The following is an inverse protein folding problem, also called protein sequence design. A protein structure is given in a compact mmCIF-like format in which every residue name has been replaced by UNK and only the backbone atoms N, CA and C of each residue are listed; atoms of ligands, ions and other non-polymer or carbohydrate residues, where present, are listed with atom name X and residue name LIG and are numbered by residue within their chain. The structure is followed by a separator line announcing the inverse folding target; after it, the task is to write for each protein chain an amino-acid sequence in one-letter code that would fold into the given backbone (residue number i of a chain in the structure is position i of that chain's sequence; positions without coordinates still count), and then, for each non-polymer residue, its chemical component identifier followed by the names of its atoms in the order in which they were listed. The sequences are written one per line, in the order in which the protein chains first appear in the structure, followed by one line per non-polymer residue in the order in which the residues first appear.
data_IF_401472861698
#
_entry.id   IF_401472861698
#
_cell.length_a   1.000
_cell.length_b   1.000
_cell.length_c   1.000
_cell.angle_alpha   90.00
_cell.angle_beta   90.00
_cell.angle_gamma   90.00
#
_symmetry.space_group_name_H-M   'P 1'
#
loop_
_entity.id
_entity.type
_entity.pdbx_description
1 polymer ?
#
# COMPACT_ATOMS: atom_id res chain seq x y z
N UNK A 1 1.59 9.99 7.93
CA UNK A 1 2.37 8.45 8.48
C UNK A 1 2.35 8.19 6.77
N UNK A 2 3.23 7.99 6.05
CA UNK A 2 3.04 7.87 4.78
C UNK A 2 2.52 5.71 4.70
N UNK A 3 2.04 5.25 4.25
CA UNK A 3 1.86 4.09 3.74
C UNK A 3 1.73 3.63 2.64
N UNK A 4 2.20 2.03 2.90
CA UNK A 4 2.28 1.67 1.12
C UNK A 4 1.52 0.32 1.14
N UNK A 5 0.88 0.31 0.06
CA UNK A 5 -0.29 -0.56 0.19
C UNK A 5 -0.08 -0.94 -1.69
N UNK A 6 -0.15 -2.28 -2.10
CA UNK A 6 -0.86 -2.73 -3.13
C UNK A 6 -1.88 -3.03 -3.42
N UNK A 7 -2.88 -2.50 -4.44
CA UNK A 7 -4.03 -3.12 -5.18
C UNK A 7 -4.06 -4.49 -5.02
N UNK A 8 -5.15 -5.30 -4.30
CA UNK A 8 -5.25 -6.49 -5.43
C UNK A 8 -6.88 -7.10 -6.24
N UNK A 9 -6.23 -7.06 -7.45
CA UNK A 9 -7.55 -7.54 -8.14
C UNK A 9 -8.05 -8.90 -8.26
N UNK A 10 -9.09 -9.47 -7.50
CA UNK A 10 -9.25 -10.65 -7.13
C UNK A 10 -10.32 -10.85 -8.19
N UNK A 11 -10.87 -10.44 -9.27
CA UNK A 11 -11.27 -10.96 -10.74
C UNK A 11 -10.17 -10.87 -11.59
N UNK A 12 -8.79 -10.81 -11.10
CA UNK A 12 -7.47 -11.05 -12.06
C UNK A 12 -7.72 -9.73 -12.90
N UNK A 13 -6.62 -9.79 -13.87
CA UNK A 13 -6.37 -8.44 -14.60
C UNK A 13 -6.62 -8.67 -16.24
N UNK A 14 -7.07 -7.78 -16.79
CA UNK A 14 -7.17 -7.55 -18.19
C UNK A 14 -6.78 -6.50 -18.67
N UNK A 15 -6.40 -6.15 -19.90
CA UNK A 15 -5.95 -5.22 -20.78
C UNK A 15 -7.29 -3.88 -20.52
N UNK A 16 -8.69 -4.42 -20.53
CA UNK A 16 -9.45 -3.30 -20.00
C UNK A 16 -9.46 -2.60 -19.02
N UNK A 17 -8.98 -3.42 -17.72
CA UNK A 17 -8.58 -3.05 -16.83
C UNK A 17 -7.55 -2.38 -16.72
N UNK A 18 -6.33 -2.46 -16.98
CA UNK A 18 -5.56 -1.55 -17.11
C UNK A 18 -6.11 -0.30 -17.30
N UNK A 19 -6.39 -0.29 -18.77
CA UNK A 19 -6.28 1.29 -19.23
C UNK A 19 -7.23 1.49 -18.64
N UNK A 20 -8.16 1.51 -17.98
CA UNK A 20 -9.09 1.67 -16.62
C UNK A 20 -8.46 2.40 -16.07
N UNK A 21 -7.93 1.67 -15.32
CA UNK A 21 -7.38 2.16 -14.23
C UNK A 21 -6.29 3.11 -14.20
N UNK A 22 -5.77 3.28 -15.14
CA UNK A 22 -4.63 4.65 -16.40
C UNK A 22 -5.64 5.91 -16.40
N UNK A 23 -6.44 5.85 -16.80
CA UNK A 23 -7.23 6.73 -16.97
C UNK A 23 -8.04 7.43 -15.93
N UNK A 24 -8.33 6.57 -15.31
CA UNK A 24 -8.69 7.07 -13.49
C UNK A 24 -8.00 7.67 -12.78
N UNK A 25 -6.69 7.07 -12.59
CA UNK A 25 -5.42 8.04 -11.94
C UNK A 25 -5.28 8.83 -12.59
N UNK A 26 -5.17 9.01 -13.86
CA UNK A 26 -4.93 10.34 -14.65
C UNK A 26 -5.80 11.35 -14.98
N UNK A 27 -6.80 11.41 -13.95
CA UNK A 27 -8.55 12.22 -14.20
C UNK A 27 -7.40 14.14 -13.79
N UNK A 28 -7.50 14.83 -14.83
CA UNK A 28 -7.14 16.12 -14.53
C UNK A 28 -7.87 17.03 -13.05
N UNK A 29 -8.63 16.49 -12.86
CA UNK A 29 -9.99 17.03 -11.56
C UNK A 29 -9.16 16.29 -10.20
N UNK A 30 -8.02 14.81 -10.54
CA UNK A 30 -7.57 14.45 -9.29
C UNK A 30 -5.91 14.72 -9.45
N UNK A 31 -5.56 15.11 -10.72
CA UNK A 31 -4.10 15.63 -10.59
C UNK A 31 -3.70 16.83 -10.50
N UNK A 32 -4.32 17.42 -10.60
CA UNK A 32 -3.86 18.99 -10.64
C UNK A 32 -3.85 19.85 -9.08
N UNK A 33 -3.28 20.48 -9.43
CA UNK A 33 -2.55 21.56 -8.23
C UNK A 33 -1.80 22.57 -8.80
N UNK A 34 -2.46 23.76 -8.32
CA UNK A 34 -2.11 25.04 -8.39
C UNK A 34 -1.71 25.37 -10.28
N UNK A 35 -2.52 24.80 -11.11
CA UNK A 35 -2.15 24.91 -12.81
C UNK A 35 -1.31 23.60 -12.99
N UNK A 36 -0.68 22.84 -12.06
CA UNK A 36 0.49 22.03 -12.48
C UNK A 36 -0.25 20.43 -12.19
N UNK A 37 -0.22 19.93 -13.58
CA UNK A 37 -0.38 18.15 -13.04
C UNK A 37 1.01 17.73 -12.60
N UNK A 38 0.28 16.75 -11.64
CA UNK A 38 1.27 15.65 -10.92
C UNK A 38 0.77 14.69 -11.73
N UNK A 39 1.02 14.18 -12.77
CA UNK A 39 0.98 12.71 -13.75
C UNK A 39 2.65 12.95 -14.24
N UNK A 40 3.17 11.97 -14.06
CA UNK A 40 4.56 11.57 -14.73
C UNK A 40 5.01 10.32 -15.01
N UNK A 41 5.40 10.02 -16.04
CA UNK A 41 5.76 8.59 -16.44
C UNK A 41 7.20 8.53 -16.50
N UNK A 42 7.99 7.47 -15.80
CA UNK A 42 9.31 6.95 -15.37
C UNK A 42 9.63 5.95 -16.89
N UNK A 43 10.43 5.87 -17.17
CA UNK A 43 10.40 5.13 -18.92
C UNK A 43 9.09 4.64 -19.92
N UNK A 44 8.38 5.78 -19.79
CA UNK A 44 7.17 5.95 -20.62
C UNK A 44 6.63 7.20 -20.49
N UNK A 45 5.57 7.95 -21.48
CA UNK A 45 5.14 8.90 -21.38
C UNK A 45 3.34 8.80 -20.86
N UNK A 46 3.07 9.70 -20.36
CA UNK A 46 1.49 9.71 -19.86
C UNK A 46 0.59 9.46 -20.82
N UNK A 47 0.67 10.07 -21.92
CA UNK A 47 -0.13 10.35 -23.30
C UNK A 47 -0.35 8.80 -23.80
N UNK A 48 0.89 7.59 -23.93
CA UNK A 48 0.84 6.84 -24.40
C UNK A 48 1.21 5.63 -23.25
N UNK A 49 1.10 5.67 -21.97
CA UNK A 49 1.40 4.66 -20.68
C UNK A 49 1.03 3.57 -21.32
N UNK A 50 -0.46 3.09 -21.97
CA UNK A 50 -1.11 2.34 -22.32
C UNK A 50 -0.46 1.74 -23.54
N UNK A 51 0.23 2.29 -24.71
CA UNK A 51 0.57 1.81 -25.47
C UNK A 51 2.22 1.19 -25.15
N UNK A 52 2.88 1.91 -24.28
CA UNK A 52 4.27 1.80 -23.99
C UNK A 52 4.43 0.28 -23.12
N UNK A 53 3.19 0.05 -22.15
CA UNK A 53 3.18 -1.14 -21.59
C UNK A 53 2.97 -1.97 -22.73
N UNK A 54 1.96 -2.05 -23.37
CA UNK A 54 1.24 -3.45 -24.45
C UNK A 54 2.69 -3.82 -25.12
N UNK A 55 3.28 -2.36 -25.60
CA UNK A 55 4.67 -2.64 -26.24
C UNK A 55 5.88 -3.73 -26.08
N UNK A 56 6.56 -2.89 -24.94
CA UNK A 56 6.85 -4.03 -23.80
C UNK A 56 6.57 -5.81 -23.88
N UNK A 57 4.91 -5.75 -23.17
CA UNK A 57 4.43 -6.77 -22.94
C UNK A 57 4.65 -7.88 -24.41
N UNK A 58 3.89 -6.82 -25.77
CA UNK A 58 4.31 -7.77 -26.99
C UNK A 58 5.30 -8.40 -27.46
N UNK A 59 7.09 -7.71 -27.66
CA UNK A 59 7.84 -7.62 -27.68
C UNK A 59 8.41 -8.73 -26.53
N UNK A 60 8.19 -9.27 -25.46
CA UNK A 60 8.45 -10.14 -24.72
C UNK A 60 7.28 -11.26 -24.96
N UNK A 61 6.65 -11.62 -25.65
CA UNK A 61 5.11 -12.01 -25.24
C UNK A 61 4.83 -12.21 -23.81
N UNK A 62 4.72 -11.84 -23.10
CA UNK A 62 4.29 -12.11 -21.80
C UNK A 62 2.65 -11.26 -21.68
N UNK A 63 1.83 -11.34 -22.24
CA UNK A 63 0.36 -10.30 -22.46
C UNK A 63 -0.90 -11.50 -21.63
N UNK A 64 -0.28 -11.93 -20.63
CA UNK A 64 -0.68 -12.97 -19.73
C UNK A 64 -0.57 -12.99 -18.03
N UNK A 65 -1.41 -13.01 -17.88
CA UNK A 65 -1.22 -13.10 -16.30
C UNK A 65 -1.14 -11.60 -15.47
N UNK A 66 -0.52 -11.55 -14.43
CA UNK A 66 -0.39 -10.07 -14.15
C UNK A 66 -0.04 -9.21 -14.87
N UNK A 67 -0.26 -8.32 -15.49
CA UNK A 67 -0.07 -6.95 -16.68
C UNK A 67 0.47 -6.08 -16.14
N UNK A 68 -0.01 -5.58 -14.57
CA UNK A 68 0.79 -4.46 -13.70
C UNK A 68 0.53 -4.51 -12.51
N UNK A 69 1.70 -3.47 -11.63
CA UNK A 69 1.26 -3.68 -10.09
C UNK A 69 0.48 -2.56 -9.88
N UNK A 70 -0.13 -2.34 -9.20
CA UNK A 70 -0.92 -1.03 -8.78
C UNK A 70 -0.92 -0.98 -7.24
N UNK A 71 -0.02 0.27 -6.62
CA UNK A 71 0.88 0.46 -5.88
C UNK A 71 0.20 2.12 -5.23
N UNK A 72 0.01 2.28 -4.01
CA UNK A 72 -0.33 3.06 -3.66
C UNK A 72 0.58 3.89 -2.45
N UNK A 73 0.88 5.11 -2.20
CA UNK A 73 1.73 5.99 -1.20
C UNK A 73 0.73 6.82 -0.72
N UNK A 74 0.33 6.30 0.62
CA UNK A 74 -0.99 7.41 1.00
C UNK A 74 -0.33 8.08 2.53
N UNK A 75 -0.44 9.45 2.70
CA UNK A 75 -0.01 9.93 3.42
C UNK A 75 -1.45 10.16 4.67
N UNK A 76 -0.92 10.59 6.23
CA UNK A 76 -2.02 10.77 7.02
C UNK A 76 -2.95 11.83 6.44
N UNK A 77 -4.30 11.97 6.87
CA UNK A 77 -5.40 13.01 7.51
C UNK A 77 -5.06 13.83 8.47
N UNK A 78 -5.16 15.18 7.90
CA UNK A 78 -4.77 16.12 9.06
C UNK A 78 -3.71 16.85 9.16
N UNK A 79 -2.65 16.21 8.29
CA UNK A 79 -0.95 16.99 8.30
C UNK A 79 -1.40 17.01 6.88
N UNK A 80 -0.78 18.53 6.92
CA UNK A 80 0.19 19.67 5.90
C UNK A 80 1.06 18.72 5.27
N UNK A 81 0.74 18.24 4.09
CA UNK A 81 1.59 17.37 3.30
C UNK A 81 1.13 18.64 2.02
N UNK A 82 2.23 18.98 1.29
CA UNK A 82 2.09 19.86 0.04
C UNK A 82 2.19 18.47 -0.97
N UNK A 83 1.31 19.17 -2.12
CA UNK A 83 1.17 17.49 -3.52
C UNK A 83 2.26 17.72 -4.50
N UNK A 84 2.60 18.82 -4.75
CA UNK A 84 4.32 18.82 -5.00
C UNK A 84 5.32 18.21 -4.90
N UNK A 85 5.53 18.32 -3.29
CA UNK A 85 6.72 17.92 -2.80
C UNK A 85 6.23 16.13 -2.22
N UNK A 86 5.03 15.82 -2.29
CA UNK A 86 4.63 14.14 -2.15
C UNK A 86 4.74 13.69 -3.59
N UNK A 87 4.36 14.38 -4.85
CA UNK A 87 4.50 13.73 -6.25
C UNK A 87 6.44 13.67 -6.23
N UNK A 88 7.61 14.44 -6.13
CA UNK A 88 8.58 14.17 -5.68
C UNK A 88 9.15 13.48 -5.02
N UNK A 89 8.71 13.26 -4.47
CA UNK A 89 8.80 11.91 -3.47
C UNK A 89 8.48 10.80 -3.83
N UNK A 90 7.04 10.58 -4.34
CA UNK A 90 6.63 9.42 -5.23
C UNK A 90 7.97 9.04 -6.65
N UNK A 91 8.56 10.07 -7.74
CA UNK A 91 9.00 9.86 -8.10
C UNK A 91 10.21 9.35 -7.87
N UNK A 92 10.66 9.81 -6.48
CA UNK A 92 12.18 9.02 -6.02
C UNK A 92 11.84 7.79 -5.69
N UNK A 93 10.94 7.33 -4.72
CA UNK A 93 10.42 6.38 -4.28
C UNK A 93 10.35 5.33 -5.45
N UNK A 94 9.74 5.94 -7.08
CA UNK A 94 9.68 4.55 -7.95
C UNK A 94 11.00 4.46 -8.63
N UNK A 95 11.72 5.17 -8.60
CA UNK A 95 13.15 5.05 -9.16
C UNK A 95 13.85 3.06 -8.40
N UNK A 96 12.77 2.71 -7.04
CA UNK A 96 13.19 1.39 -7.01
C UNK A 96 12.80 0.23 -8.31
N UNK A 97 11.93 0.56 -9.06
CA UNK A 97 11.41 -0.01 -10.30
C UNK A 97 12.53 0.40 -11.24
N UNK A 98 13.45 -0.11 -11.11
CA UNK A 98 15.00 0.22 -12.24
C UNK A 98 14.51 -1.05 -13.74
N UNK A 99 14.22 -0.51 -14.65
CA UNK A 99 14.02 -1.38 -16.33
C UNK A 99 12.93 -1.64 -15.83
N UNK A 100 11.67 -0.86 -15.09
CA UNK A 100 10.17 -0.98 -15.60
C UNK A 100 9.57 0.35 -15.66
N UNK A 101 8.65 0.44 -16.67
CA UNK A 101 8.04 1.52 -17.06
C UNK A 101 7.09 1.83 -15.95
N UNK A 102 7.01 3.10 -15.13
CA UNK A 102 6.11 3.51 -14.23
C UNK A 102 5.18 4.60 -14.73
N UNK A 103 4.30 4.75 -14.32
CA UNK A 103 3.20 5.78 -14.17
C UNK A 103 2.70 6.09 -13.06
N UNK A 104 3.05 7.47 -12.17
CA UNK A 104 3.36 8.26 -11.18
C UNK A 104 1.93 9.32 -11.07
N UNK A 105 0.91 8.84 -10.49
CA UNK A 105 -0.24 9.97 -10.34
C UNK A 105 -0.49 10.44 -8.53
N UNK A 106 -0.06 11.56 -8.90
CA UNK A 106 -0.40 12.28 -7.13
C UNK A 106 -1.69 12.79 -6.95
N UNK A 107 -2.82 12.60 -6.21
CA UNK A 107 -4.44 12.91 -6.51
C UNK A 107 -4.04 13.69 -4.99
N UNK A 108 -5.38 15.00 -5.20
CA UNK A 108 -5.43 15.92 -4.22
C UNK A 108 -6.80 16.19 -4.14
N UNK A 109 -7.51 15.22 -4.55
CA UNK A 109 -8.85 15.74 -4.86
C UNK A 109 -9.67 15.07 -3.22
N UNK A 110 -9.20 14.71 -2.46
CA UNK A 110 -9.36 13.63 -0.79
C UNK A 110 -8.63 14.56 0.49
N UNK A 111 -9.05 14.59 1.38
CA UNK A 111 -8.40 15.00 3.00
C UNK A 111 -7.04 14.24 2.68
N UNK A 112 -6.96 13.98 2.19
CA UNK A 112 -5.33 13.36 2.30
C UNK A 112 -4.35 12.47 0.69
N UNK A 113 -3.32 13.21 0.83
CA UNK A 113 -2.61 13.06 -0.16
C UNK A 113 -2.19 11.67 -0.74
N UNK A 114 -2.34 11.43 -1.78
CA UNK A 114 -1.77 10.03 -2.32
C UNK A 114 -1.62 9.59 -3.76
N UNK A 115 -0.78 9.06 -3.86
CA UNK A 115 0.17 8.69 -4.82
C UNK A 115 -0.09 7.53 -5.56
N UNK A 116 -0.49 7.26 -6.79
CA UNK A 116 -0.97 5.89 -7.40
C UNK A 116 0.29 5.90 -8.24
N UNK A 117 1.13 4.46 -8.19
CA UNK A 117 2.39 3.89 -9.37
C UNK A 117 1.35 2.82 -10.28
N UNK A 118 1.59 3.05 -11.33
CA UNK A 118 1.29 1.94 -12.27
C UNK A 118 2.87 1.10 -12.62
N UNK A 119 2.63 0.49 -12.61
CA UNK A 119 4.14 -0.40 -12.35
C UNK A 119 3.60 -1.20 -13.89
N UNK A 120 4.83 -1.49 -14.64
CA UNK A 120 4.59 -2.50 -16.05
C UNK A 120 5.26 -3.68 -15.44
N UNK A 121 4.19 -4.87 -15.25
CA UNK A 121 4.41 -6.06 -14.98
C UNK A 121 6.13 -6.78 -15.62
N UNK A 122 6.16 -6.19 -16.55
CA UNK A 122 7.07 -6.77 -17.82
C UNK A 122 8.62 -5.70 -17.95
N UNK A 123 9.85 -5.87 -17.48
CA UNK A 123 11.33 -5.75 -17.53
C UNK A 123 11.04 -5.05 -19.11
N UNK A 124 11.50 -3.65 -19.71
CA UNK A 124 11.76 -3.25 -21.06
C UNK A 124 13.18 -3.62 -21.57
N UNK A 125 14.26 -3.94 -20.53
CA UNK A 125 15.42 -4.30 -20.81
C UNK A 125 15.76 -6.19 -20.94
N UNK A 126 14.84 -6.37 -20.05
CA UNK A 126 15.48 -7.92 -19.58
C UNK A 126 14.30 -9.11 -20.43
N UNK A 127 12.91 -8.13 -20.38
CA UNK A 127 12.13 -9.40 -20.31
C UNK A 127 11.46 -10.13 -19.38
N UNK A 128 11.71 -10.04 -18.18
CA UNK A 128 11.78 -10.85 -16.66
C UNK A 128 10.39 -10.17 -16.09
N UNK A 129 9.26 -11.00 -15.78
CA UNK A 129 8.28 -10.44 -15.26
C UNK A 129 8.67 -10.31 -13.48
N UNK A 130 8.38 -8.63 -13.61
CA UNK A 130 8.21 -8.51 -11.98
C UNK A 130 7.22 -9.11 -10.69
N UNK A 131 8.54 -9.94 -9.42
CA UNK A 131 7.24 -10.39 -8.55
C UNK A 131 7.72 -9.71 -7.60
N UNK A 132 6.71 -9.47 -6.69
CA UNK A 132 7.22 -8.49 -5.30
C UNK A 132 6.83 -9.90 -4.35
N UNK A 133 7.61 -10.32 -3.88
CA UNK A 133 8.01 -11.08 -2.13
C UNK A 133 7.72 -10.17 -1.23
N UNK A 134 7.76 -11.05 0.25
CA UNK A 134 7.60 -10.32 1.68
C UNK A 134 8.73 -9.44 1.54
N UNK A 135 9.85 -10.06 1.38
CA UNK A 135 11.27 -9.76 1.04
C UNK A 135 10.82 -7.96 0.95
N UNK A 136 10.98 -8.12 -0.36
CA UNK A 136 11.30 -7.06 -1.25
C UNK A 136 9.65 -6.13 -0.98
N UNK A 137 8.57 -6.66 -0.57
CA UNK A 137 7.81 -5.27 0.51
C UNK A 137 8.14 -4.94 1.40
N UNK A 138 9.48 -5.22 2.19
CA UNK A 138 9.49 -5.00 3.45
C UNK A 138 10.83 -3.70 3.14
N UNK A 139 11.83 -4.19 1.97
CA UNK A 139 12.38 -3.35 1.58
C UNK A 139 11.91 -1.93 1.29
N UNK A 140 10.89 -2.36 0.35
CA UNK A 140 10.36 -1.13 -0.33
C UNK A 140 9.78 0.15 0.36
N UNK A 141 9.28 -1.07 2.02
CA UNK A 141 8.44 0.05 3.20
C UNK A 141 9.70 0.77 3.51
N UNK A 142 10.69 0.33 3.85
CA UNK A 142 12.34 0.97 4.44
C UNK A 142 12.33 2.38 3.02
N UNK A 143 12.61 1.85 2.16
CA UNK A 143 12.74 3.10 1.28
C UNK A 143 12.05 4.12 1.41
N UNK A 144 10.46 3.71 1.42
CA UNK A 144 9.34 4.52 1.59
C UNK A 144 9.76 5.73 2.48
N UNK A 145 10.26 5.39 3.92
CA UNK A 145 10.05 5.89 4.85
C UNK A 145 11.63 6.72 4.52
N UNK A 146 12.82 6.14 4.20
CA UNK A 146 13.62 7.10 3.51
C UNK A 146 13.76 8.38 3.08
N UNK A 147 12.99 8.05 1.85
CA UNK A 147 12.21 9.09 0.95
C UNK A 147 11.59 9.61 1.79
N UNK A 148 10.31 9.54 2.64
CA UNK A 148 9.66 10.13 3.36
C UNK A 148 10.85 11.44 4.45
N UNK A 149 11.65 10.82 4.73
CA UNK A 149 12.48 11.66 5.80
C UNK A 149 13.25 12.48 4.95
N UNK A 150 13.94 12.13 3.51
CA UNK A 150 14.60 13.10 3.04
C UNK A 150 13.73 14.43 2.56
N UNK A 151 12.15 14.17 2.22
CA UNK A 151 11.95 15.15 1.68
C UNK A 151 10.63 15.89 3.06
N UNK A 152 11.44 15.38 4.10
CA UNK A 152 10.28 15.87 5.34
C UNK A 152 9.23 16.06 5.35
N UNK A 153 8.64 14.89 4.68
CA UNK A 153 7.36 14.25 5.11
C UNK A 153 7.09 12.97 6.17
N UNK A 154 6.23 13.01 6.71
CA UNK A 154 5.36 12.52 7.73
C UNK A 154 6.12 10.57 7.72
N UNK A 155 6.74 10.28 8.58
CA UNK A 155 7.29 9.26 8.51
C UNK A 155 6.43 8.10 9.43
N UNK A 156 6.33 6.53 9.10
CA UNK A 156 5.80 5.75 9.57
C UNK A 156 6.53 5.57 11.27
N UNK A 157 5.95 5.72 12.33
CA UNK A 157 6.57 5.52 13.49
C UNK A 157 5.63 4.22 14.18
N UNK A 158 5.78 3.17 14.43
CA UNK A 158 5.34 2.28 14.94
C UNK A 158 4.46 2.56 16.05
N UNK A 159 3.11 2.73 16.38
CA UNK A 159 2.57 3.09 18.03
C UNK A 159 2.93 1.94 18.26
N UNK A 160 3.24 2.59 19.93
CA UNK A 160 3.99 1.44 20.74
C UNK A 160 3.14 -0.10 20.61
N UNK A 161 3.00 -1.46 20.22
CA UNK A 161 2.02 -2.26 20.55
C UNK A 161 1.64 -2.34 21.86
N UNK A 162 1.25 -1.27 22.11
CA UNK A 162 0.01 -2.31 23.70
C UNK A 162 -0.31 -3.10 22.92
N UNK A 163 -0.31 -4.11 23.57
CA UNK A 163 -0.45 -5.43 23.91
C UNK A 163 -1.72 -6.26 23.47
N UNK A 164 -2.71 -5.84 22.24
CA UNK A 164 -3.63 -6.45 21.77
C UNK A 164 -4.30 -7.68 23.02
N UNK A 165 -4.69 -7.55 24.05
CA UNK A 165 -5.23 -8.40 24.41
C UNK A 165 -6.54 -9.31 22.92
N UNK A 166 -6.07 -10.66 23.22
CA UNK A 166 -6.29 -11.66 22.32
C UNK A 166 -7.88 -11.86 21.96
N UNK A 167 -8.29 -10.85 21.54
CA UNK A 167 -9.60 -11.14 21.19
C UNK A 167 -10.17 -12.21 20.80
N UNK A 168 -11.47 -12.84 21.43
CA UNK A 168 -12.02 -14.11 21.62
C UNK A 168 -12.17 -14.42 19.87
N UNK A 169 -12.32 -15.56 19.47
CA UNK A 169 -12.40 -15.84 18.06
C UNK A 169 -13.84 -16.24 18.00
N UNK A 170 -14.23 -15.93 16.97
CA UNK A 170 -15.90 -15.95 17.16
C UNK A 170 -16.45 -17.67 17.32
N UNK A 171 -15.49 -18.47 17.07
CA UNK A 171 -15.67 -19.64 17.73
C UNK A 171 -15.76 -20.17 19.27
N UNK A 172 -14.62 -19.16 19.90
CA UNK A 172 -14.17 -19.04 20.99
C UNK A 172 -15.83 -18.41 22.17
N UNK A 173 -15.84 -17.35 21.57
CA UNK A 173 -17.06 -16.55 22.49
C UNK A 173 -18.27 -17.20 22.21
N UNK A 174 -18.78 -18.49 20.78
CA UNK A 174 -20.10 -19.05 20.96
C UNK A 174 -19.92 -20.21 21.79
N UNK A 175 -18.53 -20.97 22.28
CA UNK A 175 -18.18 -21.32 23.25
C UNK A 175 -18.11 -21.12 24.53
N UNK A 176 -17.71 -19.96 25.22
CA UNK A 176 -18.10 -19.34 26.18
C UNK A 176 -19.42 -19.02 26.43
N UNK A 177 -20.15 -18.51 25.44
CA UNK A 177 -22.10 -18.15 25.91
C UNK A 177 -22.25 -19.02 26.14
N UNK A 178 -22.45 -20.56 25.49
CA UNK A 178 -22.84 -21.79 25.95
C UNK A 178 -22.46 -22.24 27.80
N UNK A 179 -21.39 -21.40 28.09
CA UNK A 179 -20.81 -22.16 29.70
C UNK A 179 -19.90 -23.17 29.56
N UNK A 180 -19.04 -23.68 28.24
CA UNK A 180 -18.41 -24.75 27.70
C UNK A 180 -17.21 -23.94 27.87
N UNK A 181 -16.72 -23.14 27.62
CA UNK A 181 -14.83 -22.32 27.27
C UNK A 181 -14.46 -22.96 28.34
N UNK A 182 -13.55 -23.88 28.62
CA UNK A 182 -12.63 -24.00 29.61
C UNK A 182 -11.50 -23.44 29.93
N UNK A 183 -11.21 -22.17 28.93
CA UNK A 183 -10.34 -21.08 29.28
C UNK A 183 -10.89 -20.20 29.85
N UNK A 184 -12.60 -19.71 29.69
CA UNK A 184 -12.74 -18.47 30.31
C UNK A 184 -12.85 -19.47 31.80
N UNK A 185 -13.58 -20.15 32.21
CA UNK A 185 -13.46 -21.24 33.62
C UNK A 185 -12.21 -21.22 33.99
N UNK A 186 -11.15 -21.29 33.84
CA UNK A 186 -9.56 -21.29 34.15
C UNK A 186 -9.40 -20.29 34.15
N UNK A 187 -9.86 -18.57 33.34
CA UNK A 187 -9.43 -17.30 33.81
C UNK A 187 -10.51 -16.68 34.83
N UNK A 188 -11.12 -17.42 35.10
CA UNK A 188 -12.53 -16.60 36.33
C UNK A 188 -11.54 -17.44 37.38
N UNK A 189 -11.08 -18.75 38.14
CA UNK A 189 -10.11 -18.78 38.40
C UNK A 189 -8.94 -18.59 38.88
N UNK A 190 -8.33 -18.12 38.26
CA UNK A 190 -6.98 -17.10 38.12
C UNK A 190 -7.44 -16.35 38.67
N UNK A 191 -8.56 -15.25 38.17
CA UNK A 191 -8.59 -13.80 38.79
C UNK A 191 -9.50 -14.06 40.17
N UNK A 192 -9.85 -14.67 40.61
CA UNK A 192 -10.65 -15.43 41.80
C UNK A 192 -9.39 -15.55 42.81
N UNK A 193 -8.26 -16.18 42.08
CA UNK A 193 -7.25 -16.32 43.61
C UNK A 193 -6.65 -15.36 43.73
N UNK A 194 -5.63 -14.71 42.56
CA UNK A 194 -5.09 -13.19 42.31
C UNK A 194 -5.84 -12.37 43.10
N UNK A 195 -7.37 -12.12 43.28
CA UNK A 195 -8.15 -10.91 43.90
C UNK A 195 -7.75 -11.31 45.45
N UNK A 196 -7.85 -12.89 45.69
CA UNK A 196 -8.10 -13.29 47.27
C UNK A 196 -6.21 -13.10 47.80
N UNK A 197 -5.40 -13.38 47.39
CA UNK A 197 -3.99 -13.25 47.48
C UNK A 197 -3.77 -11.67 47.76
N UNK A 198 -4.25 -10.66 46.58
CA UNK A 198 -3.85 -9.84 46.90
C UNK A 198 -4.49 -8.80 48.34
N UNK A 199 -6.42 -9.35 48.34
CA UNK A 199 -6.41 -8.48 49.66
C UNK A 199 -6.10 -9.53 50.97
N UNK A 200 -5.29 -10.50 51.01
CA UNK A 200 -4.57 -10.93 52.10
C UNK A 200 -3.34 -10.46 52.63
N UNK A 201 -2.64 -9.79 51.64
CA UNK A 201 -1.71 -8.39 52.44
C UNK A 201 -1.64 -7.53 52.47
N UNK A 202 -3.31 -6.96 52.63
CA UNK A 202 -3.74 -5.57 53.81
C UNK A 202 -3.86 -5.75 55.03
#
# INVERSE_FOLDING_TARGET
MAIISFTNYKRGQTTGCMSAVMRYTMQDKKTEFEGQQLVTGINCQPESVYADFMTTKRLYHKTDGVLFYHMVQSFPKGEAVNPVTAHAAALKLAEYYEGYEVLVCTHTDREHIHSHFLINSVNFDTGRKLHIAKEQLQELRQRNDMVCKEFSLPVFQPREQKQKAKTMTIGEYHTAARGQSKKLQLMNIINAVSYTHLRAHE
#
